data_IF_992547083668
#
_entry.id   IF_992547083668
#
_cell.length_a   1.000
_cell.length_b   1.000
_cell.length_c   1.000
_cell.angle_alpha   90.00
_cell.angle_beta   90.00
_cell.angle_gamma   90.00
#
_symmetry.space_group_name_H-M   'P 1'
#
loop_
_entity.id
_entity.type
_entity.pdbx_description
1 polymer ?
#
# COMPACT_ATOMS: atom_id res chain seq x y z
N UNK A 1 79.96 -25.74 -37.47
CA UNK A 1 79.39 -24.72 -35.93
C UNK A 1 79.77 -23.43 -36.55
N UNK A 2 78.94 -22.68 -35.99
CA UNK A 2 79.05 -21.08 -35.89
C UNK A 2 80.04 -20.45 -35.49
N UNK A 3 80.40 -19.05 -36.37
CA UNK A 3 81.41 -18.52 -35.84
C UNK A 3 81.51 -18.08 -34.38
N UNK A 4 79.94 -17.38 -34.09
CA UNK A 4 79.25 -17.05 -33.07
C UNK A 4 79.55 -18.03 -31.79
N UNK A 5 79.02 -19.61 -31.45
CA UNK A 5 78.87 -20.41 -30.78
C UNK A 5 80.20 -20.57 -30.40
N UNK A 6 81.34 -20.90 -31.15
CA UNK A 6 82.94 -20.87 -31.15
C UNK A 6 83.03 -19.42 -29.93
N UNK A 7 82.96 -18.65 -30.47
CA UNK A 7 83.31 -17.54 -29.72
C UNK A 7 82.42 -17.36 -28.15
N UNK A 8 81.17 -17.31 -28.02
CA UNK A 8 80.54 -18.30 -26.85
C UNK A 8 81.03 -18.68 -25.62
N UNK A 9 81.19 -20.20 -26.42
CA UNK A 9 82.13 -21.15 -25.86
C UNK A 9 83.28 -20.56 -25.07
N UNK A 10 84.37 -20.21 -26.34
CA UNK A 10 85.70 -20.13 -26.15
C UNK A 10 86.21 -18.84 -24.83
N UNK A 11 85.08 -18.08 -25.01
CA UNK A 11 84.93 -16.92 -23.43
C UNK A 11 83.82 -17.30 -22.75
N UNK A 12 83.41 -18.33 -22.35
CA UNK A 12 82.61 -18.51 -21.10
C UNK A 12 83.23 -18.23 -19.73
N UNK A 13 84.29 -18.34 -19.74
CA UNK A 13 84.67 -18.53 -18.22
C UNK A 13 84.89 -16.64 -18.19
N UNK A 14 84.94 -16.05 -18.58
CA UNK A 14 84.76 -14.58 -18.82
C UNK A 14 83.59 -14.07 -18.19
N UNK A 15 82.39 -14.64 -18.31
CA UNK A 15 80.98 -14.64 -18.34
C UNK A 15 80.94 -15.14 -16.98
N UNK A 16 81.50 -16.30 -16.06
CA UNK A 16 81.26 -16.49 -15.42
C UNK A 16 82.03 -16.14 -13.89
N UNK A 17 82.67 -14.72 -14.22
CA UNK A 17 82.85 -14.39 -13.22
C UNK A 17 82.76 -13.53 -12.36
N UNK A 18 81.60 -12.70 -13.11
CA UNK A 18 80.73 -11.84 -11.94
C UNK A 18 79.54 -12.30 -11.25
N UNK A 19 78.96 -13.25 -10.57
CA UNK A 19 77.63 -13.41 -10.46
C UNK A 19 76.85 -12.44 -9.35
N UNK A 20 75.88 -11.71 -9.50
CA UNK A 20 75.05 -10.78 -9.51
C UNK A 20 74.95 -11.26 -7.70
N UNK A 21 75.07 -10.28 -6.90
CA UNK A 21 75.29 -10.30 -5.24
C UNK A 21 73.18 -10.52 -5.28
N UNK A 22 71.98 -11.74 -5.66
CA UNK A 22 70.80 -11.04 -5.61
C UNK A 22 70.23 -10.78 -3.86
N UNK A 23 71.61 -10.96 -3.13
CA UNK A 23 70.52 -10.35 -1.83
C UNK A 23 71.24 -8.98 -1.70
N UNK A 24 72.82 -8.40 -2.22
CA UNK A 24 72.43 -6.51 -2.11
C UNK A 24 71.50 -6.43 -3.25
N UNK A 25 71.39 -6.65 -4.23
CA UNK A 25 69.87 -6.06 -4.76
C UNK A 25 68.63 -6.30 -4.02
N UNK A 26 68.50 -7.71 -3.62
CA UNK A 26 67.07 -7.80 -2.95
C UNK A 26 67.16 -6.90 -2.11
N UNK A 27 68.35 -6.32 -1.13
CA UNK A 27 68.74 -5.61 0.46
C UNK A 27 67.85 -4.12 -0.09
N UNK A 28 68.44 -3.34 -1.53
CA UNK A 28 68.40 -2.25 -1.96
C UNK A 28 66.81 -1.94 -2.47
N UNK A 29 66.29 -3.25 -3.02
CA UNK A 29 64.97 -3.06 -3.40
C UNK A 29 64.25 -2.53 -1.86
N UNK A 30 64.12 -3.50 -0.85
CA UNK A 30 63.48 -3.59 0.41
C UNK A 30 63.97 -2.43 1.27
N UNK A 31 65.06 -1.92 0.92
CA UNK A 31 64.37 -0.53 1.67
C UNK A 31 64.55 0.49 0.89
N UNK A 32 64.02 0.21 -0.40
CA UNK A 32 63.09 1.74 -0.85
C UNK A 32 61.81 1.22 -1.25
N UNK A 33 61.49 0.16 -0.50
CA UNK A 33 59.83 -0.15 -0.32
C UNK A 33 59.15 0.44 1.11
N UNK A 34 60.34 0.61 2.11
CA UNK A 34 59.65 0.82 3.66
C UNK A 34 59.55 2.36 3.60
N UNK A 35 60.00 3.43 2.33
CA UNK A 35 59.96 4.60 3.04
C UNK A 35 58.90 5.64 3.34
N UNK A 36 57.65 4.84 2.75
CA UNK A 36 56.14 5.81 3.38
C UNK A 36 55.14 4.58 3.60
N UNK A 37 54.96 4.06 4.16
CA UNK A 37 53.32 2.92 4.20
C UNK A 37 52.01 4.93 4.21
N UNK A 38 51.58 4.46 3.17
CA UNK A 38 50.19 5.33 2.77
C UNK A 38 49.68 5.07 4.07
N UNK A 39 49.77 7.00 4.30
CA UNK A 39 48.94 7.16 5.52
C UNK A 39 47.60 7.30 5.60
N UNK A 40 46.83 6.38 5.69
CA UNK A 40 45.38 6.15 5.55
C UNK A 40 45.05 6.83 7.12
N UNK A 41 44.13 7.69 6.98
CA UNK A 41 43.58 8.40 7.63
C UNK A 41 41.84 7.55 8.51
N UNK A 42 41.79 6.75 9.52
CA UNK A 42 40.74 6.01 9.74
C UNK A 42 39.53 6.98 9.73
N UNK A 43 38.41 7.34 8.84
CA UNK A 43 37.71 8.88 8.79
C UNK A 43 36.65 8.40 10.16
N UNK A 44 36.47 6.92 10.52
CA UNK A 44 35.62 6.80 12.21
C UNK A 44 36.35 7.15 13.31
N UNK A 45 37.76 7.50 13.05
CA UNK A 45 38.50 7.83 14.00
C UNK A 45 38.93 9.32 14.08
N UNK A 46 37.77 10.22 13.57
CA UNK A 46 37.55 11.35 13.54
C UNK A 46 36.43 12.01 14.57
N UNK A 47 36.82 12.43 15.51
CA UNK A 47 35.76 13.36 16.16
C UNK A 47 34.88 14.36 15.43
N UNK A 48 34.86 14.86 14.18
CA UNK A 48 34.56 15.16 13.76
C UNK A 48 32.88 14.85 13.30
N UNK A 49 33.68 13.16 12.62
CA UNK A 49 32.40 12.03 11.87
C UNK A 49 31.25 12.01 12.97
N UNK A 50 32.26 12.15 14.23
CA UNK A 50 31.14 11.39 15.54
C UNK A 50 29.97 12.45 15.89
N UNK A 51 30.63 13.42 15.93
CA UNK A 51 29.56 15.17 15.74
C UNK A 51 28.33 14.75 14.96
N UNK A 52 29.10 14.71 13.68
CA UNK A 52 28.05 14.61 11.93
C UNK A 52 27.22 13.85 12.31
N UNK A 53 27.28 12.03 12.60
CA UNK A 53 26.72 10.91 13.05
C UNK A 53 25.57 11.33 14.11
N UNK A 54 25.83 11.99 14.93
CA UNK A 54 24.92 12.43 16.23
C UNK A 54 24.20 13.25 16.07
N UNK A 55 24.13 14.02 15.03
CA UNK A 55 23.37 15.43 14.67
C UNK A 55 22.52 14.35 13.60
N UNK A 56 22.92 13.75 12.50
CA UNK A 56 22.14 13.42 11.81
C UNK A 56 21.31 12.06 12.24
N UNK A 57 21.16 11.55 13.18
CA UNK A 57 20.75 10.44 14.37
C UNK A 57 19.44 11.24 14.73
N UNK A 58 20.28 12.53 15.32
CA UNK A 58 18.77 13.35 15.86
C UNK A 58 17.53 14.07 15.14
N UNK A 59 18.49 14.32 13.70
CA UNK A 59 17.43 14.90 12.87
C UNK A 59 16.72 13.53 12.33
N UNK A 60 17.05 12.44 12.20
CA UNK A 60 16.39 11.42 11.91
C UNK A 60 15.76 11.26 13.05
N UNK A 61 15.49 11.32 14.13
CA UNK A 61 14.65 10.53 15.37
C UNK A 61 13.78 11.59 15.28
N UNK A 62 13.86 12.97 15.45
CA UNK A 62 13.25 14.36 15.11
C UNK A 62 12.59 14.42 14.23
N UNK A 63 12.71 13.86 12.72
CA UNK A 63 11.77 13.82 11.92
C UNK A 63 10.76 12.66 12.03
N UNK A 64 11.31 11.65 12.25
CA UNK A 64 10.18 10.41 12.75
C UNK A 64 9.16 11.14 14.10
N UNK A 65 9.66 11.14 14.77
CA UNK A 65 8.72 11.88 16.19
C UNK A 65 8.13 12.79 15.50
N UNK A 66 8.46 13.73 14.69
CA UNK A 66 8.04 14.96 13.93
C UNK A 66 6.40 14.39 13.32
N UNK A 67 6.51 13.40 12.08
CA UNK A 67 6.05 13.08 11.28
C UNK A 67 4.73 12.08 12.15
N UNK A 68 4.74 11.64 13.19
CA UNK A 68 4.23 10.85 13.82
C UNK A 68 3.26 11.50 15.02
N UNK A 69 4.25 12.75 15.23
CA UNK A 69 3.46 13.61 15.95
C UNK A 69 2.97 14.75 16.05
N UNK A 70 3.25 15.47 14.80
CA UNK A 70 2.77 16.57 14.39
C UNK A 70 2.33 16.34 13.04
N UNK A 71 1.90 14.20 12.36
CA UNK A 71 0.80 14.11 11.85
C UNK A 71 0.16 13.85 12.06
N UNK A 72 -1.09 15.23 12.53
CA UNK A 72 -2.06 15.17 13.20
C UNK A 72 -2.64 13.98 13.38
N UNK A 73 -2.57 13.57 14.65
CA UNK A 73 -3.91 12.88 15.75
C UNK A 73 -5.28 13.07 15.65
N UNK A 74 -6.09 13.91 14.76
CA UNK A 74 -7.18 14.46 14.64
C UNK A 74 -7.97 13.05 13.91
N UNK A 75 -8.42 11.95 14.99
CA UNK A 75 -9.04 11.32 14.42
C UNK A 75 -10.09 11.11 14.72
N UNK A 76 -11.65 12.05 14.05
CA UNK A 76 -12.67 11.99 13.70
C UNK A 76 -12.96 11.17 12.25
N UNK A 77 -12.02 11.26 11.28
CA UNK A 77 -11.68 10.41 9.89
C UNK A 77 -12.13 8.86 10.05
N UNK A 78 -11.12 8.17 11.25
CA UNK A 78 -10.75 6.87 11.04
C UNK A 78 -11.94 6.50 11.68
N UNK A 79 -12.52 7.05 12.88
CA UNK A 79 -13.73 6.15 13.64
C UNK A 79 -14.50 6.85 12.39
N UNK A 80 -15.57 7.97 12.20
CA UNK A 80 -16.08 7.99 11.05
C UNK A 80 -16.44 6.89 10.16
N UNK A 81 -14.91 6.53 9.65
CA UNK A 81 -15.17 6.18 8.54
C UNK A 81 -15.38 4.25 9.00
N UNK A 82 -15.12 3.94 10.25
CA UNK A 82 -15.04 2.54 10.94
C UNK A 82 -17.07 2.48 10.69
N UNK A 83 -17.53 3.39 11.72
CA UNK A 83 -18.83 3.93 11.34
C UNK A 83 -19.62 3.39 10.72
N UNK A 84 -19.20 4.16 8.88
CA UNK A 84 -19.76 3.79 7.83
C UNK A 84 -19.62 2.63 7.31
N UNK A 85 -18.43 2.13 7.36
CA UNK A 85 -18.33 0.22 7.34
C UNK A 85 -19.10 -0.58 7.78
N UNK A 86 -19.28 -0.51 9.24
CA UNK A 86 -19.93 -1.27 9.99
C UNK A 86 -21.61 -1.06 9.35
N UNK A 87 -22.18 0.09 9.30
CA UNK A 87 -23.60 0.07 8.91
C UNK A 87 -23.37 -0.43 7.26
N UNK A 88 -22.50 -0.54 6.48
CA UNK A 88 -22.55 -1.32 4.90
C UNK A 88 -22.63 -2.47 4.76
N UNK A 89 -21.86 -2.95 6.15
CA UNK A 89 -21.60 -4.58 6.23
C UNK A 89 -22.76 -5.15 6.91
N UNK A 90 -23.82 -4.11 7.72
CA UNK A 90 -24.93 -4.47 8.25
C UNK A 90 -26.35 -4.58 6.96
N UNK A 91 -26.52 -3.60 6.53
CA UNK A 91 -27.35 -3.20 5.37
C UNK A 91 -27.21 -3.49 4.07
N UNK A 92 -25.97 -3.61 3.69
CA UNK A 92 -26.14 -3.20 2.02
C UNK A 92 -26.30 -4.75 1.49
N UNK A 93 -25.84 -6.19 2.04
CA UNK A 93 -26.30 -7.20 1.63
C UNK A 93 -28.16 -7.72 1.74
N UNK A 94 -28.67 -6.94 2.76
CA UNK A 94 -29.95 -6.86 2.73
C UNK A 94 -30.91 -6.22 1.57
N UNK A 95 -30.52 -5.07 1.32
CA UNK A 95 -30.63 -4.61 0.59
C UNK A 95 -30.63 -4.76 -1.01
N UNK A 96 -29.31 -5.60 -1.40
CA UNK A 96 -28.99 -6.69 -2.49
C UNK A 96 -29.88 -7.45 -2.65
N UNK A 97 -30.24 -8.34 -1.65
CA UNK A 97 -31.00 -9.75 -1.43
C UNK A 97 -32.35 -9.24 -1.86
N UNK A 98 -33.14 -7.80 -1.25
CA UNK A 98 -34.03 -7.60 -1.59
C UNK A 98 -34.45 -7.02 -3.13
N UNK A 99 -33.49 -6.15 -3.73
CA UNK A 99 -33.17 -5.89 -5.03
C UNK A 99 -33.79 -6.99 -6.02
N UNK A 100 -32.88 -8.04 -5.74
CA UNK A 100 -33.19 -9.55 -6.28
C UNK A 100 -34.07 -10.10 -5.90
N UNK A 101 -35.15 -10.15 -4.89
CA UNK A 101 -36.06 -10.35 -5.04
C UNK A 101 -37.22 -9.89 -5.90
N UNK A 102 -37.13 -8.42 -6.13
CA UNK A 102 -37.96 -8.00 -7.00
C UNK A 102 -38.00 -8.19 -8.48
N UNK A 103 -36.49 -8.12 -8.97
CA UNK A 103 -35.84 -8.65 -9.96
C UNK A 103 -36.68 -9.82 -10.45
N UNK A 104 -36.70 -11.05 -9.73
CA UNK A 104 -37.14 -12.61 -9.99
C UNK A 104 -38.35 -12.74 -9.25
N UNK A 105 -39.44 -11.53 -9.29
CA UNK A 105 -40.62 -11.78 -8.60
C UNK A 105 -41.53 -11.63 -10.28
N UNK A 106 -42.33 -13.41 -10.48
CA UNK A 106 -42.99 -13.44 -11.65
C UNK A 106 -44.26 -12.68 -11.92
N UNK A 107 -44.24 -11.72 -10.17
CA UNK A 107 -45.99 -11.81 -10.95
C UNK A 107 -45.47 -9.79 -11.42
N UNK A 108 -44.71 -9.55 -11.19
CA UNK A 108 -44.45 -8.36 -11.40
C UNK A 108 -44.01 -7.99 -12.87
N UNK A 109 -44.64 -7.32 -14.24
CA UNK A 109 -43.86 -7.10 -15.59
C UNK A 109 -43.07 -6.71 -15.36
N UNK A 110 -42.12 -6.64 -16.84
CA UNK A 110 -40.60 -6.02 -16.69
C UNK A 110 -40.77 -4.53 -16.54
N UNK A 111 -41.88 -3.56 -16.77
CA UNK A 111 -42.13 -2.45 -17.09
C UNK A 111 -42.42 -1.91 -15.11
N UNK A 112 -42.97 -2.97 -14.55
CA UNK A 112 -43.40 -2.68 -13.27
C UNK A 112 -41.95 -2.46 -12.36
N UNK A 113 -41.09 -3.74 -12.81
CA UNK A 113 -39.73 -3.85 -12.28
C UNK A 113 -39.05 -2.62 -12.43
N UNK A 114 -38.87 -2.13 -13.28
CA UNK A 114 -37.97 -1.00 -13.78
C UNK A 114 -38.42 0.55 -13.54
N UNK A 115 -39.79 0.57 -13.20
CA UNK A 115 -40.52 1.98 -12.48
C UNK A 115 -40.10 1.79 -10.84
N UNK A 116 -40.42 0.80 -10.45
CA UNK A 116 -39.91 0.49 -9.34
C UNK A 116 -38.66 0.85 -8.32
N UNK A 117 -37.88 -0.23 -9.01
CA UNK A 117 -36.24 0.08 -9.17
C UNK A 117 -35.46 1.11 -9.83
N UNK A 118 -36.20 1.98 -10.11
CA UNK A 118 -35.65 3.82 -10.49
C UNK A 118 -35.67 4.06 -9.08
N UNK A 119 -36.75 4.01 -8.25
CA UNK A 119 -36.40 4.55 -6.88
C UNK A 119 -35.06 4.05 -6.39
N UNK A 120 -35.10 3.03 -6.15
CA UNK A 120 -33.84 2.43 -5.64
C UNK A 120 -32.23 2.76 -6.34
N UNK A 121 -32.43 3.51 -7.21
CA UNK A 121 -31.41 4.29 -8.44
C UNK A 121 -31.29 5.33 -7.81
N UNK A 122 -32.70 6.47 -7.36
CA UNK A 122 -32.61 7.45 -6.64
C UNK A 122 -31.87 7.73 -5.33
N UNK A 123 -32.28 6.66 -4.40
CA UNK A 123 -32.03 6.52 -3.18
C UNK A 123 -30.29 5.76 -3.11
N UNK A 124 -29.95 4.73 -4.18
CA UNK A 124 -28.39 5.17 -4.16
C UNK A 124 -27.53 6.25 -4.99
N UNK A 125 -28.85 7.31 -5.45
CA UNK A 125 -27.93 8.11 -5.49
C UNK A 125 -27.47 9.25 -4.29
N UNK A 126 -28.65 8.75 -3.54
CA UNK A 126 -29.05 10.24 -2.49
C UNK A 126 -27.73 9.37 -1.37
N UNK A 127 -27.50 8.12 -0.99
CA UNK A 127 -26.47 8.12 -0.53
C UNK A 127 -24.95 7.96 -0.82
N UNK A 128 -24.88 8.11 -2.07
CA UNK A 128 -23.33 8.97 -2.75
C UNK A 128 -23.08 10.31 -2.41
N UNK A 129 -24.42 10.81 -2.03
CA UNK A 129 -24.10 12.17 -2.18
C UNK A 129 -23.94 12.46 -0.40
N UNK A 130 -24.71 11.61 0.55
CA UNK A 130 -24.31 11.48 1.98
C UNK A 130 -22.78 11.38 2.02
N UNK A 131 -22.21 10.33 1.38
CA UNK A 131 -20.85 10.04 1.21
C UNK A 131 -20.17 11.13 1.38
N UNK A 132 -20.17 11.67 0.07
CA UNK A 132 -19.36 12.87 0.25
C UNK A 132 -19.41 14.31 0.55
N UNK A 133 -21.00 14.31 1.51
CA UNK A 133 -21.26 15.33 2.58
C UNK A 133 -20.31 14.68 3.80
N UNK A 134 -20.27 13.62 4.03
CA UNK A 134 -19.67 13.18 5.23
C UNK A 134 -17.91 13.53 5.43
N UNK A 135 -17.76 13.72 3.83
CA UNK A 135 -16.25 14.24 4.00
C UNK A 135 -15.75 15.50 4.39
N UNK A 136 -16.64 16.44 3.94
CA UNK A 136 -16.80 17.62 3.97
C UNK A 136 -17.44 18.19 5.58
N UNK A 137 -17.80 17.84 5.93
CA UNK A 137 -19.11 18.03 6.98
C UNK A 137 -17.91 17.39 8.57
N UNK A 138 -18.49 18.64 9.66
CA UNK A 138 -18.06 18.45 10.72
C UNK A 138 -18.68 17.72 11.56
N UNK A 139 -19.94 17.85 11.07
CA UNK A 139 -21.13 16.71 12.14
C UNK A 139 -21.88 15.53 11.37
N UNK A 140 -20.65 14.62 11.47
CA UNK A 140 -20.80 13.44 10.82
C UNK A 140 -21.63 11.94 11.15
N UNK A 141 -22.17 12.81 12.48
CA UNK A 141 -23.50 11.79 13.37
C UNK A 141 -24.85 12.02 12.68
N UNK A 142 -24.89 13.53 11.80
CA UNK A 142 -26.23 13.78 11.31
C UNK A 142 -26.15 13.27 9.87
N UNK A 143 -24.62 12.46 9.54
CA UNK A 143 -25.06 12.15 7.75
C UNK A 143 -24.90 10.46 8.29
N UNK A 144 -24.49 9.88 9.07
CA UNK A 144 -24.17 8.27 9.10
C UNK A 144 -25.79 8.29 9.54
N UNK A 145 -26.68 9.00 10.21
CA UNK A 145 -28.10 8.98 11.08
C UNK A 145 -28.80 9.02 9.33
N UNK A 146 -28.31 9.84 8.61
CA UNK A 146 -29.13 10.29 7.04
C UNK A 146 -28.60 8.80 6.40
N UNK A 147 -27.41 8.20 6.64
CA UNK A 147 -27.31 6.89 5.83
C UNK A 147 -27.81 5.63 6.31
N UNK A 148 -27.88 5.56 7.09
CA UNK A 148 -29.06 4.39 7.48
C UNK A 148 -30.52 4.56 7.49
N UNK A 149 -31.09 6.20 7.57
CA UNK A 149 -32.33 6.17 6.69
C UNK A 149 -32.56 6.28 5.94
N UNK A 150 -31.45 6.50 4.90
CA UNK A 150 -31.76 5.75 3.32
C UNK A 150 -31.68 4.16 3.61
N UNK A 151 -30.66 3.26 4.04
CA UNK A 151 -31.14 2.23 3.82
C UNK A 151 -32.45 1.97 4.25
N UNK A 152 -33.12 1.83 5.29
CA UNK A 152 -34.50 1.85 6.35
C UNK A 152 -35.44 2.12 5.11
N UNK A 153 -35.08 3.21 4.18
CA UNK A 153 -36.31 3.63 3.44
C UNK A 153 -36.23 2.57 2.05
N UNK A 154 -34.89 2.24 1.85
CA UNK A 154 -35.04 1.28 0.38
C UNK A 154 -35.60 -0.12 0.65
N UNK A 155 -35.23 -0.54 2.50
CA UNK A 155 -36.09 -2.11 2.96
C UNK A 155 -37.40 -1.76 3.06
N UNK A 156 -37.68 -0.65 3.89
CA UNK A 156 -39.12 -0.59 3.34
C UNK A 156 -40.01 -0.27 2.32
N UNK A 157 -39.47 0.20 0.99
CA UNK A 157 -40.39 0.19 0.14
C UNK A 157 -40.51 -1.05 -0.50
N UNK A 158 -39.29 -2.29 -0.50
CA UNK A 158 -39.81 -3.44 -0.99
C UNK A 158 -40.12 -4.42 -0.30
N UNK A 159 -40.35 -3.98 1.10
CA UNK A 159 -40.77 -4.91 1.86
C UNK A 159 -42.27 -4.42 1.46
N UNK A 160 -42.76 -3.48 1.37
CA UNK A 160 -44.50 -3.16 1.20
C UNK A 160 -44.54 -3.20 0.22
N UNK A 161 -44.31 -3.25 -1.66
CA UNK A 161 -44.42 -3.70 -2.56
C UNK A 161 -44.56 -5.23 -2.58
N UNK A 162 -43.32 -6.18 -1.54
CA UNK A 162 -43.70 -7.55 -1.69
C UNK A 162 -45.10 -7.61 -0.41
N UNK A 163 -45.12 -7.35 0.02
CA UNK A 163 -46.48 -7.08 0.86
C UNK A 163 -47.27 -7.24 0.20
N UNK A 164 -48.01 -6.11 -0.78
CA UNK A 164 -49.26 -6.38 -1.68
C UNK A 164 -49.11 -7.10 -2.64
N UNK A 165 -47.85 -7.31 -3.15
CA UNK A 165 -47.94 -8.61 -4.21
C UNK A 165 -48.59 -9.87 -3.45
N UNK A 166 -48.12 -10.43 -1.60
CA UNK A 166 -48.93 -11.58 -1.40
C UNK A 166 -49.94 -10.97 -1.00
N UNK A 167 -50.14 -10.38 -0.62
CA UNK A 167 -52.02 -9.88 -0.19
C UNK A 167 -52.99 -10.23 -1.57
N UNK A 168 -52.28 -9.84 -2.40
CA UNK A 168 -53.05 -9.33 -4.11
C UNK A 168 -53.46 -11.29 -4.13
N UNK A 169 -52.30 -11.93 -4.18
CA UNK A 169 -52.00 -13.44 -4.40
C UNK A 169 -53.46 -14.54 -3.36
N UNK A 170 -53.36 -13.49 -1.92
CA UNK A 170 -54.56 -14.37 -1.00
C UNK A 170 -55.81 -13.99 -1.44
N UNK A 171 -56.21 -12.76 -1.78
CA UNK A 171 -57.78 -12.20 -2.55
C UNK A 171 -58.31 -13.21 -3.71
N UNK A 172 -57.01 -13.07 -4.36
CA UNK A 172 -57.26 -14.16 -5.43
C UNK A 172 -57.53 -15.64 -5.55
N UNK A 173 -56.86 -15.82 -4.40
CA UNK A 173 -57.19 -17.73 -4.34
C UNK A 173 -58.22 -17.68 -3.68
N UNK A 174 -59.05 -16.68 -2.89
CA UNK A 174 -59.60 -16.37 -1.62
C UNK A 174 -61.24 -16.66 -2.51
N UNK A 175 -61.40 -16.04 -3.89
CA UNK A 175 -62.46 -16.47 -4.63
C UNK A 175 -62.70 -17.79 -5.86
N UNK A 176 -62.11 -18.57 -4.85
CA UNK A 176 -62.05 -19.94 -5.44
C UNK A 176 -63.50 -20.78 -4.87
N UNK A 177 -64.23 -20.30 -3.92
CA UNK A 177 -65.18 -21.41 -3.64
C UNK A 177 -66.30 -20.40 -2.90
N UNK A 178 -67.57 -20.08 -3.48
CA UNK A 178 -69.24 -20.52 -3.10
C UNK A 178 -70.01 -20.19 -4.13
N UNK A 179 -70.64 -21.64 -4.48
CA UNK A 179 -72.09 -21.23 -5.31
C UNK A 179 -73.41 -20.41 -5.49
#
# INVERSE_FOLDING_TARGET
MDQFEKHIRDNKAVFDDHKADRAKMWANIAAQLNENPSKVIPLWKSPMVRIAASIVILLGITGIIGLTFFGSPNTPTHYVSKELQDIDMHYKGLVTYQVQLVQNNNQLTAADKEEFLSFMVELDAEYEQLKLEMRNNLDNEQVLAAIVSNYRKRIELIENLLQQLNESKIKEDDYGYTL
#
